data_IF_012759481302
#
_entry.id   IF_012759481302
#
_cell.length_a   1.000
_cell.length_b   1.000
_cell.length_c   1.000
_cell.angle_alpha   90.00
_cell.angle_beta   90.00
_cell.angle_gamma   90.00
#
_symmetry.space_group_name_H-M   'P 1'
#
loop_
_entity.id
_entity.type
_entity.pdbx_description
1 polymer ?
#
# COMPACT_ATOMS: atom_id res chain seq x y z
N UNK A 1 -61.96 -7.64 -14.99
CA UNK A 1 -61.07 -8.02 -15.98
C UNK A 1 -60.42 -6.20 -16.41
N UNK A 2 -59.03 -5.74 -16.00
CA UNK A 2 -58.13 -6.91 -15.92
C UNK A 2 -56.63 -6.13 -15.04
N UNK A 3 -56.25 -6.54 -13.95
CA UNK A 3 -55.20 -6.10 -13.18
C UNK A 3 -53.68 -6.16 -14.18
N UNK A 4 -53.35 -4.89 -13.82
CA UNK A 4 -52.06 -4.69 -14.52
C UNK A 4 -51.03 -4.56 -13.24
N UNK A 5 -50.66 -5.87 -13.04
CA UNK A 5 -49.10 -6.11 -12.25
C UNK A 5 -48.38 -5.25 -12.97
N UNK A 6 -47.54 -4.09 -12.30
CA UNK A 6 -46.00 -3.51 -12.32
C UNK A 6 -45.55 -4.23 -11.61
N UNK A 7 -44.31 -5.15 -12.21
CA UNK A 7 -43.26 -5.82 -11.40
C UNK A 7 -42.39 -4.56 -10.76
N UNK A 8 -42.36 -4.33 -9.57
CA UNK A 8 -40.75 -3.58 -9.49
C UNK A 8 -39.59 -4.02 -9.99
N UNK A 9 -39.17 -3.04 -10.58
CA UNK A 9 -38.15 -2.94 -11.70
C UNK A 9 -36.81 -3.52 -10.12
N UNK A 10 -35.86 -4.21 -10.47
CA UNK A 10 -34.82 -5.41 -9.82
C UNK A 10 -33.44 -4.44 -10.65
N UNK A 11 -33.35 -3.30 -10.14
CA UNK A 11 -31.87 -2.49 -10.19
C UNK A 11 -31.39 -1.88 -9.28
N UNK A 12 -30.32 -2.10 -8.98
CA UNK A 12 -29.18 -0.99 -8.07
C UNK A 12 -29.28 -1.79 -6.47
N UNK A 13 -28.89 -2.83 -6.42
CA UNK A 13 -28.33 -2.73 -5.00
C UNK A 13 -27.33 -3.32 -5.28
N UNK A 14 -25.84 -2.26 -5.19
CA UNK A 14 -24.77 -2.10 -5.49
C UNK A 14 -24.42 -0.54 -4.20
N UNK A 15 -24.83 -0.98 -3.06
CA UNK A 15 -24.17 0.02 -2.09
C UNK A 15 -23.58 -0.42 -0.61
N UNK A 16 -23.13 -2.19 -0.51
CA UNK A 16 -22.85 -2.46 0.91
C UNK A 16 -21.42 -2.80 0.95
N UNK A 17 -20.27 -2.64 0.21
CA UNK A 17 -18.74 -2.11 0.05
C UNK A 17 -17.82 -1.06 0.38
N UNK A 18 -18.81 -0.14 1.02
CA UNK A 18 -18.02 1.13 1.20
C UNK A 18 -17.48 1.05 2.78
N UNK A 19 -16.98 0.24 3.39
CA UNK A 19 -16.32 0.58 4.55
C UNK A 19 -14.95 1.05 4.29
N UNK A 20 -14.26 2.10 4.63
CA UNK A 20 -12.75 2.60 4.09
C UNK A 20 -11.86 1.76 4.94
N UNK A 21 -10.93 1.44 4.27
CA UNK A 21 -9.61 0.70 4.68
C UNK A 21 -8.79 1.45 5.68
N UNK A 22 -8.97 1.59 6.65
CA UNK A 22 -7.88 2.23 7.59
C UNK A 22 -6.49 1.71 7.64
N UNK A 23 -5.60 2.53 7.32
CA UNK A 23 -4.06 2.50 8.21
C UNK A 23 -3.78 2.17 9.33
N UNK A 24 -4.92 2.65 9.84
CA UNK A 24 -5.09 2.70 11.56
C UNK A 24 -4.42 1.56 12.39
N UNK A 25 -4.13 1.12 13.21
CA UNK A 25 -3.57 -0.06 13.46
C UNK A 25 -2.92 -1.33 12.67
N UNK A 26 -3.01 -0.85 11.42
CA UNK A 26 -2.14 -1.58 10.62
C UNK A 26 -0.33 -1.53 10.12
N UNK A 27 -0.04 0.22 9.96
CA UNK A 27 0.75 0.62 10.08
C UNK A 27 1.59 1.06 11.40
N UNK A 28 2.27 0.53 12.17
CA UNK A 28 2.95 0.89 13.39
C UNK A 28 3.72 2.79 13.13
N UNK A 29 3.88 3.10 13.83
CA UNK A 29 5.36 4.28 13.69
C UNK A 29 6.55 3.65 13.14
N UNK A 30 6.88 2.96 14.22
CA UNK A 30 8.10 2.44 14.33
C UNK A 30 8.42 1.64 12.67
N UNK A 31 7.34 1.43 12.41
CA UNK A 31 7.09 0.81 10.57
C UNK A 31 7.86 2.00 9.39
N UNK A 32 7.43 3.07 9.77
CA UNK A 32 8.13 4.32 8.83
C UNK A 32 9.48 4.53 9.08
N UNK A 33 9.47 4.71 7.99
CA UNK A 33 11.07 5.19 7.90
C UNK A 33 11.20 6.48 6.78
N UNK A 34 11.91 7.60 7.73
CA UNK A 34 11.81 8.64 6.90
C UNK A 34 13.35 9.26 5.83
N UNK A 35 13.07 9.61 4.98
CA UNK A 35 15.16 9.93 3.89
C UNK A 35 15.93 8.34 4.13
N UNK A 36 15.50 7.51 3.92
CA UNK A 36 16.23 6.45 3.59
C UNK A 36 17.31 6.63 2.65
N UNK A 37 18.72 5.79 2.14
CA UNK A 37 19.76 5.73 1.20
C UNK A 37 19.23 4.28 1.05
N UNK A 38 18.98 4.07 -0.07
CA UNK A 38 19.00 2.89 -0.98
C UNK A 38 19.61 2.96 -2.09
N UNK A 39 20.76 1.88 -2.62
CA UNK A 39 21.17 1.78 -3.49
C UNK A 39 20.92 1.27 -5.23
N UNK A 40 20.14 0.50 -4.90
CA UNK A 40 19.32 -0.36 -6.09
C UNK A 40 18.02 -1.13 -5.49
N UNK A 41 16.67 -1.43 -6.26
CA UNK A 41 15.82 -1.83 -6.03
C UNK A 41 15.83 -3.00 -4.71
N UNK A 42 17.01 -4.05 -4.72
CA UNK A 42 17.24 -5.12 -3.98
C UNK A 42 17.55 -4.19 -3.15
N UNK A 43 18.48 -3.34 -2.52
CA UNK A 43 18.52 -3.25 -1.44
C UNK A 43 17.30 -2.43 -0.31
N UNK A 44 16.48 -1.66 -1.69
CA UNK A 44 15.30 -0.90 -0.86
C UNK A 44 14.24 -2.36 -0.49
N UNK A 45 13.98 -3.12 -1.29
CA UNK A 45 13.49 -4.54 -0.49
C UNK A 45 14.12 -5.35 0.81
N UNK A 46 15.25 -5.12 0.57
CA UNK A 46 16.07 -5.33 1.96
C UNK A 46 16.08 -4.69 2.87
N UNK A 47 15.81 -3.86 3.31
CA UNK A 47 15.58 -2.48 3.93
C UNK A 47 13.74 -2.85 4.32
N UNK A 48 13.37 -2.85 3.80
CA UNK A 48 11.67 -2.63 3.45
C UNK A 48 11.32 -4.37 4.32
N UNK A 49 12.12 -5.38 4.11
CA UNK A 49 11.85 -6.41 5.05
C UNK A 49 12.80 -6.52 6.07
N UNK A 50 13.76 -5.40 6.86
CA UNK A 50 13.78 -5.87 8.09
C UNK A 50 12.72 -4.70 9.07
N UNK A 51 12.28 -3.96 8.08
CA UNK A 51 11.66 -2.84 9.22
C UNK A 51 9.94 -3.72 9.17
N UNK A 52 10.03 -4.72 8.05
CA UNK A 52 8.22 -5.76 8.36
C UNK A 52 8.76 -6.95 8.96
N UNK A 53 10.31 -7.58 8.85
CA UNK A 53 10.22 -7.96 10.35
C UNK A 53 10.58 -7.96 11.81
N UNK A 54 10.66 -6.72 12.08
CA UNK A 54 10.39 -5.86 13.38
C UNK A 54 9.38 -5.92 14.28
N UNK A 55 9.32 -5.33 15.47
CA UNK A 55 8.02 -5.04 16.13
C UNK A 55 7.57 -6.34 17.41
N UNK A 56 6.51 -6.48 17.62
CA UNK A 56 5.87 -7.40 18.98
C UNK A 56 6.26 -8.36 18.72
N UNK A 57 5.64 -9.10 17.16
CA UNK A 57 5.94 -10.50 16.26
C UNK A 57 6.47 -10.36 15.86
N UNK A 58 8.19 -10.28 15.77
CA UNK A 58 9.23 -10.24 15.14
C UNK A 58 8.92 -11.57 14.34
N UNK A 59 9.48 -11.58 12.80
CA UNK A 59 9.39 -12.30 11.64
C UNK A 59 10.78 -12.75 11.09
N UNK A 60 10.93 -14.00 10.51
CA UNK A 60 12.35 -13.90 9.83
C UNK A 60 12.85 -13.16 8.90
N UNK A 61 13.54 -11.92 8.79
CA UNK A 61 13.57 -11.06 7.83
C UNK A 61 14.03 -12.02 6.28
N UNK A 62 15.19 -13.00 6.42
CA UNK A 62 15.39 -13.94 5.34
C UNK A 62 14.03 -13.91 4.23
N UNK A 63 13.45 -14.67 5.32
CA UNK A 63 11.72 -15.00 4.62
C UNK A 63 10.98 -13.89 4.16
N UNK A 64 10.91 -13.13 4.49
CA UNK A 64 10.39 -12.20 4.61
C UNK A 64 10.81 -11.07 3.34
N UNK A 65 12.43 -11.49 2.92
CA UNK A 65 13.22 -10.80 1.93
C UNK A 65 13.00 -11.33 0.58
N UNK A 66 13.23 -12.81 0.78
CA UNK A 66 12.76 -13.81 -0.15
C UNK A 66 11.29 -13.94 -0.97
N UNK A 67 10.51 -13.56 -0.20
CA UNK A 67 9.18 -13.58 -0.72
C UNK A 67 8.42 -12.03 -1.05
N UNK A 68 9.13 -11.34 -1.07
CA UNK A 68 8.84 -9.69 -1.53
C UNK A 68 9.89 -10.09 -2.89
N UNK A 69 11.02 -10.36 -2.69
CA UNK A 69 11.86 -10.71 -4.15
C UNK A 69 11.50 -11.54 -4.91
N UNK A 70 10.40 -12.69 -4.39
CA UNK A 70 9.96 -13.96 -5.47
C UNK A 70 8.38 -13.19 -6.11
N UNK A 71 7.93 -11.98 -5.15
CA UNK A 71 7.02 -11.45 -5.82
C UNK A 71 7.18 -10.10 -7.21
N UNK A 72 8.44 -9.99 -6.38
CA UNK A 72 9.07 -8.84 -7.59
C UNK A 72 9.13 -9.30 -9.13
N UNK A 73 10.03 -10.56 -8.99
CA UNK A 73 10.12 -11.63 -10.06
C UNK A 73 9.33 -11.76 -10.67
N UNK A 74 8.08 -11.87 -10.65
CA UNK A 74 6.67 -11.90 -11.28
C UNK A 74 6.29 -10.73 -11.78
N UNK A 75 6.95 -9.51 -11.71
CA UNK A 75 6.92 -8.44 -12.57
C UNK A 75 6.64 -7.57 -11.45
N UNK A 76 7.21 -5.92 -11.60
CA UNK A 76 7.59 -5.04 -10.90
C UNK A 76 6.07 -4.73 -10.17
N UNK A 77 6.33 -4.39 -8.49
CA UNK A 77 5.54 -3.92 -8.06
C UNK A 77 5.58 -2.06 -8.23
N UNK A 78 6.19 -1.34 -8.46
CA UNK A 78 6.22 -0.13 -9.27
C UNK A 78 4.99 0.52 -9.99
N UNK A 79 4.34 1.03 -9.21
CA UNK A 79 2.40 1.33 -10.19
C UNK A 79 2.91 2.93 -11.04
N UNK A 80 4.03 3.65 -10.96
CA UNK A 80 4.48 4.29 -11.88
C UNK A 80 4.43 5.77 -10.50
N UNK A 81 4.69 7.28 -10.30
CA UNK A 81 4.45 8.23 -9.52
C UNK A 81 5.43 7.96 -8.71
N UNK A 82 6.88 8.02 -9.39
CA UNK A 82 7.79 7.55 -8.18
C UNK A 82 7.10 6.86 -6.72
N UNK A 83 5.98 5.58 -6.64
CA UNK A 83 5.67 4.79 -5.48
C UNK A 83 5.88 3.06 -6.22
N UNK A 84 6.20 2.24 -5.51
CA UNK A 84 6.08 0.68 -5.67
C UNK A 84 5.41 0.30 -4.02
N UNK A 85 4.69 -0.52 -4.69
CA UNK A 85 3.80 -1.17 -3.25
C UNK A 85 4.03 -2.62 -3.57
N UNK A 86 5.48 -2.71 -2.66
CA UNK A 86 5.94 -4.25 -2.68
C UNK A 86 5.44 -5.18 -1.59
N UNK A 87 4.49 -6.25 -1.99
CA UNK A 87 3.43 -7.16 -1.82
C UNK A 87 3.95 -8.61 -1.73
N UNK A 88 3.71 -9.25 -0.67
CA UNK A 88 3.85 -10.71 -0.68
C UNK A 88 3.22 -11.83 0.94
N UNK A 89 2.76 -12.89 0.06
CA UNK A 89 2.26 -13.80 1.44
C UNK A 89 3.63 -13.99 1.98
N UNK A 90 2.96 -14.56 3.50
CA UNK A 90 3.97 -15.05 4.30
C UNK A 90 3.38 -16.23 5.04
N UNK A 91 3.98 -17.37 4.97
CA UNK A 91 2.86 -17.95 5.88
C UNK A 91 3.40 -18.00 7.11
N UNK A 92 2.19 -18.65 8.06
CA UNK A 92 2.11 -18.32 9.47
C UNK A 92 1.82 -17.20 9.81
N UNK A 93 1.67 -16.00 9.04
CA UNK A 93 1.82 -14.32 9.60
C UNK A 93 0.26 -14.43 10.10
N UNK A 94 0.12 -13.82 11.44
CA UNK A 94 -1.35 -13.94 12.12
C UNK A 94 -2.19 -12.85 11.50
N UNK A 95 -1.66 -11.76 11.05
CA UNK A 95 -2.53 -10.72 10.58
C UNK A 95 -1.58 -9.96 9.82
N UNK A 96 -2.21 -9.33 8.89
CA UNK A 96 -1.65 -7.99 7.97
C UNK A 96 -0.64 -7.19 8.54
N UNK A 97 0.71 -7.08 7.86
CA UNK A 97 1.98 -6.18 8.32
C UNK A 97 1.96 -5.08 7.03
N UNK A 98 1.75 -3.71 7.64
CA UNK A 98 2.34 -2.65 6.51
C UNK A 98 3.80 -1.88 7.25
N UNK A 99 4.38 -1.54 6.08
CA UNK A 99 5.69 -0.77 6.28
C UNK A 99 5.69 0.05 5.42
N UNK A 100 6.36 1.49 5.80
CA UNK A 100 6.63 2.30 4.87
C UNK A 100 7.82 3.15 4.65
N UNK A 101 8.42 3.60 3.72
CA UNK A 101 9.60 3.71 3.52
C UNK A 101 9.62 4.92 2.42
N UNK A 102 10.05 5.97 2.92
CA UNK A 102 10.58 7.35 1.69
C UNK A 102 12.46 7.24 1.69
N UNK A 103 12.33 7.20 0.48
CA UNK A 103 13.80 7.10 0.30
C UNK A 103 14.68 9.15 -0.23
N UNK A 104 15.49 8.91 0.27
CA UNK A 104 16.13 10.11 -0.20
C UNK A 104 16.62 10.06 -1.37
N UNK A 105 17.11 9.32 -2.45
CA UNK A 105 17.32 9.26 -3.35
C UNK A 105 15.93 8.00 -4.14
N UNK A 106 15.90 8.74 -5.19
CA UNK A 106 15.19 7.42 -6.21
C UNK A 106 15.62 6.24 -6.93
N UNK A 107 15.16 5.39 -6.56
CA UNK A 107 15.65 4.51 -6.98
C UNK A 107 14.88 3.54 -8.45
N UNK A 108 15.82 3.28 -9.44
CA UNK A 108 15.18 2.68 -10.57
C UNK A 108 14.70 1.26 -10.02
N UNK A 109 13.16 1.09 -10.48
CA UNK A 109 12.73 -0.39 -10.10
C UNK A 109 11.24 -0.46 -10.98
N UNK A 110 11.79 -0.20 -12.45
CA UNK A 110 11.29 -0.72 -13.62
C UNK A 110 9.52 -0.38 -13.62
N UNK A 111 9.23 0.67 -13.10
CA UNK A 111 8.53 1.11 -13.54
C UNK A 111 7.66 1.43 -14.73
N UNK A 112 6.63 1.20 -15.31
CA UNK A 112 6.15 1.32 -16.50
C UNK A 112 5.94 2.39 -16.99
N UNK A 113 5.75 3.74 -15.87
CA UNK A 113 6.35 5.14 -16.55
C UNK A 113 7.39 5.65 -16.69
N UNK A 114 8.38 4.81 -16.09
CA UNK A 114 9.64 4.84 -16.49
C UNK A 114 10.52 5.77 -14.88
N UNK A 115 9.53 5.73 -14.17
CA UNK A 115 10.10 6.87 -13.03
C UNK A 115 11.02 6.20 -12.07
N UNK A 116 11.78 6.65 -11.57
CA UNK A 116 12.35 5.96 -10.34
C UNK A 116 11.43 5.44 -8.88
N UNK A 117 11.46 5.02 -8.24
CA UNK A 117 10.55 4.41 -6.52
C UNK A 117 11.07 5.42 -5.44
N UNK A 118 10.78 6.71 -5.27
CA UNK A 118 10.39 7.00 -4.03
C UNK A 118 10.00 6.83 -2.88
N UNK A 119 8.88 6.26 -3.00
CA UNK A 119 7.77 6.03 -2.11
C UNK A 119 7.76 4.40 -2.01
N UNK A 120 8.03 3.25 -0.61
CA UNK A 120 7.63 2.29 -0.55
C UNK A 120 6.49 1.41 0.30
N UNK A 121 5.79 1.15 0.28
CA UNK A 121 4.48 0.91 1.05
C UNK A 121 4.56 -0.58 0.99
N UNK A 122 5.16 -1.39 1.92
CA UNK A 122 5.00 -2.67 2.11
C UNK A 122 4.41 -3.02 2.77
N UNK A 123 3.72 -4.70 1.98
CA UNK A 123 3.00 -5.37 2.75
C UNK A 123 2.63 -6.79 3.15
N UNK A 124 2.74 -7.02 3.92
CA UNK A 124 2.92 -8.68 4.38
C UNK A 124 1.77 -9.54 4.73
N UNK A 125 1.00 -10.11 3.94
CA UNK A 125 -0.22 -10.92 3.25
C UNK A 125 -0.73 -12.51 3.95
N UNK A 126 -1.40 -12.42 5.09
CA UNK A 126 -1.21 -13.84 5.52
C UNK A 126 -2.03 -14.68 4.77
N UNK A 127 -2.14 -15.83 4.62
CA UNK A 127 -3.03 -16.88 4.07
C UNK A 127 -4.52 -17.03 4.30
N UNK A 128 -5.22 -16.84 2.88
CA UNK A 128 -6.63 -16.61 3.12
C UNK A 128 -7.28 -15.34 2.93
N UNK A 129 -8.54 -14.90 2.70
CA UNK A 129 -9.26 -13.94 2.19
C UNK A 129 -8.49 -13.02 1.29
N UNK A 130 -8.52 -13.44 -0.09
CA UNK A 130 -8.04 -12.99 -0.79
C UNK A 130 -8.59 -11.60 -1.42
N UNK A 131 -9.68 -11.18 -1.39
CA UNK A 131 -10.79 -10.41 -1.72
C UNK A 131 -10.72 -9.08 -0.72
N UNK A 132 -10.33 -9.22 0.64
CA UNK A 132 -10.38 -8.13 1.60
C UNK A 132 -8.76 -8.00 1.07
N UNK A 133 -7.82 -8.43 0.69
CA UNK A 133 -6.65 -7.75 0.22
C UNK A 133 -5.88 -7.49 -0.64
N UNK A 134 -6.45 -7.93 -1.76
CA UNK A 134 -6.76 -7.01 -2.71
C UNK A 134 -7.30 -5.78 -3.18
N UNK A 135 -8.54 -5.41 -1.93
CA UNK A 135 -9.00 -4.50 -1.38
C UNK A 135 -8.29 -3.01 -1.09
N UNK A 136 -7.56 -3.80 -0.24
CA UNK A 136 -6.54 -2.97 0.78
C UNK A 136 -5.38 -2.59 -0.22
N UNK A 137 -5.18 -3.40 -0.74
CA UNK A 137 -3.84 -3.22 -1.76
C UNK A 137 -4.19 -1.97 -2.88
N UNK A 138 -5.75 -2.16 -3.95
CA UNK A 138 -6.33 -0.71 -4.76
C UNK A 138 -6.43 0.35 -3.66
N UNK A 139 -6.99 0.44 -2.39
CA UNK A 139 -6.90 1.94 -1.80
C UNK A 139 -5.82 2.11 -1.63
N UNK A 140 -4.08 1.66 -0.95
CA UNK A 140 -2.88 2.07 -0.98
C UNK A 140 -2.44 2.19 -2.13
N UNK A 141 -3.06 1.77 -3.04
CA UNK A 141 -2.79 2.17 -5.03
C UNK A 141 -3.15 3.61 -4.78
N UNK A 142 -4.21 3.71 -4.80
CA UNK A 142 -5.21 4.58 -5.21
C UNK A 142 -4.74 6.26 -4.34
N UNK A 143 -4.35 5.89 -3.00
CA UNK A 143 -4.13 6.82 -2.19
C UNK A 143 -2.71 7.12 -2.60
N UNK A 144 -1.98 6.37 -2.89
CA UNK A 144 -0.27 6.90 -3.30
C UNK A 144 -0.40 7.31 -4.57
N UNK A 145 -1.60 7.27 -5.82
CA UNK A 145 -1.38 7.57 -6.98
C UNK A 145 -1.74 8.88 -6.99
N UNK A 146 -2.45 9.71 -5.77
CA UNK A 146 -2.78 11.02 -5.83
C UNK A 146 -1.34 11.98 -6.13
N UNK A 147 -0.97 12.98 -6.86
CA UNK A 147 -0.23 14.01 -6.45
C UNK A 147 -0.45 14.91 -5.74
N UNK A 148 -1.81 14.93 -4.81
CA UNK A 148 -1.81 16.16 -3.64
C UNK A 148 -1.27 15.09 -2.60
N UNK A 149 -1.76 13.73 -2.66
CA UNK A 149 -1.27 12.83 -1.17
C UNK A 149 0.23 13.06 -1.15
N UNK A 150 0.73 12.70 -1.88
CA UNK A 150 2.73 12.88 -2.34
C UNK A 150 3.06 13.84 -2.03
N UNK A 151 2.54 15.03 -2.45
CA UNK A 151 3.18 16.76 -1.71
C UNK A 151 2.89 16.58 0.13
N UNK A 152 2.26 15.98 0.48
CA UNK A 152 2.12 16.14 1.91
C UNK A 152 2.79 15.27 2.16
N UNK A 153 3.55 13.90 1.46
CA UNK A 153 4.89 12.66 1.89
C UNK A 153 5.79 13.82 1.79
N UNK A 154 5.92 14.82 1.02
CA UNK A 154 7.34 15.62 0.55
C UNK A 154 7.83 16.67 1.72
N UNK A 155 6.46 17.56 2.29
CA UNK A 155 6.40 18.44 2.86
C UNK A 155 6.85 17.91 4.14
N UNK A 156 6.60 16.70 4.79
CA UNK A 156 6.58 15.38 6.26
C UNK A 156 8.38 15.74 6.40
N UNK A 157 8.73 16.12 7.67
CA UNK A 157 9.73 16.31 7.74
C UNK A 157 10.54 15.12 8.81
N UNK A 158 10.41 14.35 9.12
CA UNK A 158 10.11 13.07 9.86
C UNK A 158 9.50 11.78 9.65
N UNK A 159 9.49 11.00 10.28
CA UNK A 159 8.82 9.52 10.28
C UNK A 159 7.25 9.59 10.98
N UNK A 160 7.37 10.40 11.30
CA UNK A 160 6.37 10.74 12.72
C UNK A 160 4.76 11.38 11.84
N UNK A 161 5.86 12.48 11.39
CA UNK A 161 4.93 13.13 10.62
C UNK A 161 4.36 12.51 9.10
N UNK A 162 5.33 11.59 8.80
CA UNK A 162 4.54 10.25 7.57
C UNK A 162 3.89 9.58 7.90
N UNK A 163 3.77 9.05 9.64
CA UNK A 163 3.24 8.06 9.95
C UNK A 163 1.78 8.64 9.80
N UNK A 164 1.42 10.09 10.83
CA UNK A 164 0.29 10.60 10.82
C UNK A 164 -0.27 10.92 9.58
N UNK A 165 0.24 11.09 8.36
CA UNK A 165 -0.16 11.62 7.06
C UNK A 165 -0.92 10.60 6.39
N UNK A 166 -0.06 9.19 6.76
CA UNK A 166 -0.51 7.61 6.15
C UNK A 166 -1.91 7.38 6.84
N UNK A 167 -1.67 7.19 8.14
CA UNK A 167 -3.08 6.87 8.95
C UNK A 167 -4.27 7.63 8.98
N UNK A 168 -4.04 8.96 8.68
CA UNK A 168 -5.26 9.95 8.06
C UNK A 168 -5.86 10.37 7.45
N UNK A 169 -5.31 9.60 6.46
CA UNK A 169 -5.96 9.48 4.65
C UNK A 169 -7.20 9.04 5.07
N UNK A 170 -7.90 9.74 4.27
CA UNK A 170 -9.81 9.86 3.88
C UNK A 170 -9.87 9.47 2.34
N UNK A 171 -10.23 8.43 2.05
CA UNK A 171 -10.43 8.36 0.48
C UNK A 171 -11.41 9.29 0.25
N UNK A 172 -11.88 10.02 -0.75
CA UNK A 172 -12.81 10.97 -0.76
C UNK A 172 -12.27 12.21 -0.61
N UNK A 173 -11.28 13.01 -0.44
CA UNK A 173 -11.41 14.52 -0.86
C UNK A 173 -10.15 15.03 -1.35
N UNK A 174 -9.75 13.95 -2.81
CA UNK A 174 -9.46 14.05 -3.84
C UNK A 174 -10.17 14.09 -4.99
N UNK A 175 -11.56 14.65 -4.90
CA UNK A 175 -12.34 15.25 -5.68
C UNK A 175 -11.97 16.17 -6.86
N UNK A 176 -10.96 16.88 -6.69
CA UNK A 176 -10.73 18.39 -7.64
C UNK A 176 -9.78 18.44 -8.83
N UNK A 177 -9.19 17.32 -9.14
CA UNK A 177 -8.12 17.41 -10.48
C UNK A 177 -8.98 16.60 -11.46
N UNK A 178 -9.96 16.56 -11.86
CA UNK A 178 -10.49 16.18 -13.25
C UNK A 178 -10.96 17.04 -14.51
N UNK A 179 -9.94 17.89 -14.67
CA UNK A 179 -10.13 18.96 -15.92
C UNK A 179 -9.28 18.51 -16.81
#
# INVERSE_FOLDING_TARGET
>A
MRETQTKPDLTKQDDASHAPVSLMGLLDPERVLCDVDARSKKHALDLLSEVLSSGEQPLHKLEVFDCLVSREKLGSTAIGCAVAIPHARVDNLPELRAAFIRLTEPVAFEAADGKPVRYLFGLLVPAGDEEKHLKLLSTIAQMLASDQFRTSLDDASDADELHQILVNFEPGNDATDRR
#
